data_IF_656463427829
#
_entry.id   IF_656463427829
#
_cell.length_a   1.000
_cell.length_b   1.000
_cell.length_c   1.000
_cell.angle_alpha   90.00
_cell.angle_beta   90.00
_cell.angle_gamma   90.00
#
_symmetry.space_group_name_H-M   'P 1'
#
loop_
_entity.id
_entity.type
_entity.pdbx_description
1 polymer ?
#
# COMPACT_ATOMS: atom_id res chain seq x y z
N UNK A 1 11.53 16.60 -5.64
CA UNK A 1 10.98 15.97 -4.17
C UNK A 1 12.56 15.38 -4.64
N UNK A 2 13.70 14.99 -3.93
CA UNK A 2 14.40 14.01 -3.95
C UNK A 2 14.06 12.86 -3.37
N UNK A 3 14.98 11.77 -4.06
CA UNK A 3 14.83 10.50 -3.36
C UNK A 3 14.88 10.29 -1.34
N UNK A 4 16.04 11.17 -1.06
CA UNK A 4 15.93 11.21 0.55
C UNK A 4 14.91 11.81 0.98
N UNK A 5 14.18 12.54 0.54
CA UNK A 5 12.94 13.63 0.80
C UNK A 5 11.99 12.04 1.23
N UNK A 6 11.51 11.90 -0.20
CA UNK A 6 10.73 10.73 0.01
C UNK A 6 10.58 9.62 0.90
N UNK A 7 11.89 8.79 1.17
CA UNK A 7 12.35 8.14 1.71
C UNK A 7 12.31 8.50 3.53
N UNK A 8 12.55 9.86 3.49
CA UNK A 8 12.02 10.16 5.07
C UNK A 8 10.90 10.09 5.53
N UNK A 9 9.86 10.75 4.39
CA UNK A 9 8.81 10.67 4.98
C UNK A 9 7.56 9.44 4.81
N UNK A 10 8.13 8.26 4.08
CA UNK A 10 7.76 6.77 3.93
C UNK A 10 7.54 6.38 5.21
N UNK A 11 6.34 5.78 5.75
CA UNK A 11 6.36 4.60 7.02
C UNK A 11 7.31 3.95 6.98
N UNK A 12 7.94 2.60 5.94
CA UNK A 12 8.44 2.09 6.42
C UNK A 12 10.20 2.34 6.73
N UNK A 13 10.35 3.53 6.41
CA UNK A 13 11.43 3.75 6.51
C UNK A 13 11.96 4.88 7.74
N UNK A 14 10.82 5.21 8.87
CA UNK A 14 10.98 5.88 9.53
C UNK A 14 11.62 6.29 10.65
N UNK A 15 11.91 4.42 10.83
CA UNK A 15 12.92 4.09 12.32
C UNK A 15 14.58 4.18 11.31
N UNK A 16 14.71 4.67 10.65
CA UNK A 16 16.10 4.31 9.73
C UNK A 16 16.45 6.20 10.10
N UNK A 17 18.15 5.48 10.79
CA UNK A 17 18.84 6.08 10.80
C UNK A 17 19.12 7.47 9.58
N UNK A 18 19.12 8.34 9.19
CA UNK A 18 19.31 9.55 8.30
C UNK A 18 20.67 9.24 7.84
N UNK A 19 21.93 8.78 8.74
CA UNK A 19 22.76 8.01 7.66
C UNK A 19 22.60 7.06 6.53
N UNK A 20 21.55 6.26 7.33
CA UNK A 20 20.82 4.96 6.25
C UNK A 20 20.25 5.44 5.26
N UNK A 21 19.33 6.12 5.32
CA UNK A 21 18.57 7.05 4.16
C UNK A 21 19.51 7.68 3.30
N UNK A 22 20.26 8.17 3.78
CA UNK A 22 21.42 8.94 2.67
C UNK A 22 21.85 8.08 1.97
N UNK A 23 22.64 7.00 2.29
CA UNK A 23 22.82 5.46 1.17
C UNK A 23 21.59 5.00 0.39
N UNK A 24 20.87 4.46 1.18
CA UNK A 24 19.84 4.44 0.13
C UNK A 24 18.96 5.08 -0.78
N UNK A 25 19.35 6.42 -0.40
CA UNK A 25 18.72 7.37 -1.78
C UNK A 25 19.88 7.71 -2.49
N UNK A 26 20.73 7.32 -2.09
CA UNK A 26 22.04 7.37 -2.97
C UNK A 26 22.47 6.42 -4.42
N UNK A 27 21.85 4.97 -4.02
CA UNK A 27 21.31 3.69 -5.07
C UNK A 27 20.36 3.45 -5.57
N UNK A 28 19.46 5.15 -5.19
CA UNK A 28 17.90 4.73 -6.15
C UNK A 28 18.24 5.72 -7.22
N UNK A 29 17.63 5.04 -7.92
CA UNK A 29 17.38 5.65 -9.59
C UNK A 29 15.49 5.91 -9.76
N UNK A 30 15.11 7.14 -10.29
CA UNK A 30 14.17 7.16 -10.80
C UNK A 30 13.93 6.48 -12.35
N UNK A 31 13.34 6.15 -12.13
CA UNK A 31 12.27 5.33 -13.21
C UNK A 31 11.03 6.05 -13.77
N UNK A 32 10.50 6.32 -14.76
CA UNK A 32 8.90 6.96 -15.34
C UNK A 32 8.78 5.85 -15.87
N UNK A 33 7.33 5.69 -15.90
CA UNK A 33 6.57 4.61 -16.76
C UNK A 33 5.47 5.49 -17.77
N UNK A 34 4.54 4.93 -18.59
CA UNK A 34 3.74 5.81 -19.34
C UNK A 34 2.20 4.94 -18.55
N UNK A 35 0.98 6.11 -18.70
CA UNK A 35 -0.33 5.16 -18.38
C UNK A 35 -0.43 3.75 -19.10
N UNK A 36 -0.97 2.71 -18.39
CA UNK A 36 -1.20 1.33 -18.69
C UNK A 36 0.67 0.21 -18.65
N UNK A 37 1.62 0.84 -18.58
CA UNK A 37 2.94 0.06 -17.90
C UNK A 37 2.71 -0.67 -17.33
N UNK A 38 2.92 -1.97 -17.64
CA UNK A 38 2.74 -3.12 -16.17
C UNK A 38 4.17 -3.08 -15.61
N UNK A 39 4.43 -2.79 -14.20
CA UNK A 39 5.82 -2.61 -13.40
C UNK A 39 5.85 -4.12 -13.12
N UNK A 40 5.41 -5.17 -12.36
CA UNK A 40 5.34 -6.29 -12.76
C UNK A 40 3.92 -6.81 -12.07
N UNK A 41 4.08 -8.28 -12.66
CA UNK A 41 2.86 -9.62 -12.08
C UNK A 41 3.13 -10.24 -10.95
N UNK A 42 2.18 -10.60 -10.10
CA UNK A 42 2.14 -11.28 -8.93
C UNK A 42 2.88 -12.58 -9.31
N UNK A 43 3.94 -12.97 -8.36
CA UNK A 43 4.38 -13.98 -8.60
C UNK A 43 6.08 -13.94 -9.41
N UNK A 44 6.08 -12.60 -9.73
CA UNK A 44 7.47 -12.14 -10.34
C UNK A 44 8.33 -12.52 -9.23
N UNK A 45 9.84 -12.63 -9.59
CA UNK A 45 10.63 -12.64 -8.86
C UNK A 45 11.19 -11.40 -8.90
N UNK A 46 11.44 -10.65 -8.47
CA UNK A 46 11.92 -8.78 -8.32
C UNK A 46 12.96 -9.28 -7.10
N UNK A 47 13.87 -8.18 -7.66
CA UNK A 47 15.41 -7.84 -7.02
C UNK A 47 14.90 -6.58 -6.53
N UNK A 48 13.75 -5.54 -7.25
CA UNK A 48 14.05 -4.26 -6.69
C UNK A 48 12.81 -3.55 -6.38
N UNK A 49 13.37 -2.79 -5.15
CA UNK A 49 12.38 -2.25 -4.13
C UNK A 49 12.12 -0.69 -4.73
N UNK A 50 10.79 -0.57 -4.99
CA UNK A 50 10.23 0.81 -5.50
C UNK A 50 9.44 1.76 -4.39
N UNK A 51 9.72 2.97 -4.58
CA UNK A 51 8.87 4.04 -3.95
C UNK A 51 8.57 4.58 -4.93
N UNK A 52 7.09 5.10 -4.90
CA UNK A 52 6.30 6.39 -5.85
C UNK A 52 6.35 7.50 -5.42
N UNK A 53 7.16 7.99 -6.12
CA UNK A 53 7.29 10.04 -6.41
C UNK A 53 5.88 10.19 -6.63
N UNK A 54 5.26 10.10 -7.27
CA UNK A 54 4.36 10.97 -8.12
C UNK A 54 3.77 9.78 -9.22
N UNK A 55 2.49 10.05 -9.17
CA UNK A 55 1.32 9.32 -10.01
C UNK A 55 0.78 8.37 -9.22
N UNK A 56 -0.09 7.66 -10.32
CA UNK A 56 -1.11 6.57 -9.42
C UNK A 56 -0.43 5.12 -9.66
N UNK A 57 -0.59 4.03 -8.90
CA UNK A 57 -0.21 2.39 -9.56
C UNK A 57 -1.57 2.02 -8.86
N UNK A 58 -1.98 1.23 -9.95
CA UNK A 58 -3.25 0.00 -9.43
C UNK A 58 -2.50 -0.93 -9.28
N UNK A 59 -2.89 -1.54 -7.98
CA UNK A 59 -2.90 -3.05 -7.75
C UNK A 59 -3.99 -3.68 -8.10
N UNK A 60 -3.46 -4.89 -9.20
CA UNK A 60 -4.26 -6.03 -9.62
C UNK A 60 -4.12 -6.95 -8.75
N UNK A 61 -4.85 -7.66 -8.07
CA UNK A 61 -4.80 -8.97 -6.79
C UNK A 61 -5.81 -9.88 -7.73
N UNK A 62 -5.09 -11.37 -7.95
CA UNK A 62 -6.34 -11.96 -8.53
C UNK A 62 -6.53 -12.88 -6.99
N UNK A 63 -7.72 -12.75 -6.48
CA UNK A 63 -8.47 -12.85 -5.68
C UNK A 63 -9.44 -14.09 -5.54
N UNK A 64 -9.26 -15.19 -5.57
CA UNK A 64 -10.27 -16.53 -6.09
C UNK A 64 -11.64 -16.07 -4.70
N UNK A 65 -12.41 -15.45 -5.55
CA UNK A 65 -13.38 -14.83 -4.54
C UNK A 65 -14.95 -15.97 -4.61
N UNK A 66 -14.92 -16.45 -5.47
CA UNK A 66 -15.97 -17.65 -5.31
C UNK A 66 -15.35 -18.81 -4.82
N UNK A 67 -13.91 -19.58 -4.47
CA UNK A 67 -13.52 -20.23 -4.18
C UNK A 67 -13.64 -19.72 -2.41
N UNK A 68 -13.33 -18.53 -2.19
CA UNK A 68 -13.17 -18.20 -0.77
C UNK A 68 -14.59 -18.41 -0.62
N UNK A 69 -15.54 -18.11 -0.84
CA UNK A 69 -16.75 -17.72 -0.80
C UNK A 69 -17.40 -19.14 -0.66
N UNK A 70 -17.18 -20.10 -1.19
CA UNK A 70 -17.76 -21.90 -1.42
C UNK A 70 -16.94 -21.73 0.21
N UNK A 71 -15.61 -22.20 0.04
CA UNK A 71 -14.76 -22.27 1.51
C UNK A 71 -15.84 -21.76 2.48
N UNK A 72 -15.88 -20.65 2.94
CA UNK A 72 -16.36 -20.04 3.82
C UNK A 72 -18.09 -20.74 3.95
N UNK A 73 -18.80 -21.18 3.17
CA UNK A 73 -20.20 -21.40 3.07
C UNK A 73 -20.11 -23.19 3.57
N UNK A 74 -18.69 -23.39 3.21
CA UNK A 74 -18.68 -24.55 3.85
C UNK A 74 -17.67 -24.79 4.97
N UNK A 75 -17.33 -24.03 5.83
CA UNK A 75 -16.70 -23.78 7.34
C UNK A 75 -16.62 -22.68 7.41
N UNK A 76 -17.50 -22.79 9.24
CA UNK A 76 -18.04 -21.54 9.46
C UNK A 76 -16.66 -21.11 10.27
N UNK A 77 -16.30 -21.92 10.64
CA UNK A 77 -14.88 -20.95 11.55
C UNK A 77 -14.52 -19.94 10.91
N UNK A 78 -13.93 -20.74 9.15
CA UNK A 78 -12.88 -19.97 8.76
C UNK A 78 -13.74 -18.64 8.03
N UNK A 79 -15.00 -19.37 7.82
CA UNK A 79 -15.88 -17.85 7.91
C UNK A 79 -16.43 -16.68 8.58
N UNK A 80 -16.24 -17.32 9.77
CA UNK A 80 -16.09 -16.14 11.18
C UNK A 80 -15.06 -15.29 11.24
N UNK A 81 -13.87 -15.78 11.02
CA UNK A 81 -12.56 -15.60 10.49
C UNK A 81 -11.90 -14.57 10.20
N UNK A 82 -12.45 -14.85 8.60
CA UNK A 82 -12.04 -13.98 7.46
C UNK A 82 -13.45 -12.89 7.54
N UNK A 83 -14.48 -12.90 7.76
CA UNK A 83 -15.83 -12.00 8.19
C UNK A 83 -14.90 -11.15 9.10
N UNK A 84 -14.90 -11.00 10.75
CA UNK A 84 -14.24 -10.04 11.54
C UNK A 84 -12.66 -9.65 11.16
N UNK A 85 -11.96 -10.05 10.05
CA UNK A 85 -11.00 -9.86 9.44
C UNK A 85 -11.56 -8.06 8.67
N UNK A 86 -12.48 -8.57 7.60
CA UNK A 86 -13.11 -7.70 6.80
C UNK A 86 -13.51 -6.71 7.40
N UNK A 87 -14.68 -7.12 8.36
CA UNK A 87 -14.82 -5.79 9.19
C UNK A 87 -14.39 -5.08 9.63
N UNK A 88 -13.18 -5.38 10.54
CA UNK A 88 -12.25 -4.82 11.01
C UNK A 88 -11.75 -3.87 10.40
N UNK A 89 -10.90 -4.38 8.94
CA UNK A 89 -10.54 -3.84 8.10
C UNK A 89 -11.36 -2.49 7.24
N UNK A 90 -12.56 -2.78 6.87
CA UNK A 90 -13.39 -1.76 6.66
C UNK A 90 -13.51 -0.41 7.37
N UNK A 91 -13.76 -1.20 9.01
CA UNK A 91 -14.55 0.01 10.29
C UNK A 91 -13.10 0.79 10.02
N UNK A 92 -11.54 0.22 10.42
CA UNK A 92 -10.10 1.14 10.35
C UNK A 92 -10.44 2.34 8.90
N UNK A 93 -10.68 1.26 7.70
CA UNK A 93 -10.61 2.14 6.60
C UNK A 93 -12.01 3.88 6.49
N UNK A 94 -12.89 2.94 7.19
CA UNK A 94 -14.16 4.50 7.20
C UNK A 94 -13.73 5.09 7.94
N UNK A 95 -13.24 4.99 9.62
CA UNK A 95 -12.46 5.63 10.37
C UNK A 95 -11.30 6.88 10.19
N UNK A 96 -10.16 5.95 8.63
CA UNK A 96 -9.44 7.22 8.23
C UNK A 96 -10.05 7.73 7.55
N UNK A 97 -10.74 7.34 6.28
CA UNK A 97 -11.62 8.42 5.58
C UNK A 97 -12.10 9.26 6.18
N UNK A 98 -13.23 9.41 7.38
CA UNK A 98 -13.57 10.05 8.19
C UNK A 98 -12.46 11.08 8.66
N UNK A 99 -11.49 11.13 9.31
CA UNK A 99 -10.06 11.53 9.65
C UNK A 99 -9.85 12.32 8.38
N UNK A 100 -9.21 11.91 7.32
CA UNK A 100 -8.98 12.85 5.70
C UNK A 100 -10.05 13.94 5.81
N UNK A 101 -11.21 13.27 5.72
CA UNK A 101 -12.34 14.37 5.41
C UNK A 101 -12.24 15.48 6.40
N UNK A 102 -12.22 15.00 8.04
CA UNK A 102 -11.98 16.21 9.06
C UNK A 102 -10.57 16.75 8.88
N UNK A 103 -9.75 16.67 8.44
CA UNK A 103 -8.26 17.30 8.15
C UNK A 103 -8.32 17.79 6.73
N UNK A 104 -9.57 17.25 5.87
CA UNK A 104 -9.42 18.49 5.02
C UNK A 104 -10.43 19.78 4.78
N UNK A 105 -11.85 19.63 5.49
CA UNK A 105 -12.47 21.04 6.60
C UNK A 105 -12.21 21.49 7.63
N UNK A 106 -11.26 21.40 8.20
CA UNK A 106 -10.36 21.88 9.64
C UNK A 106 -9.40 22.87 9.00
N UNK A 107 -8.90 22.86 8.23
CA UNK A 107 -7.71 23.99 7.24
C UNK A 107 -8.44 25.43 7.33
N UNK A 108 -8.13 26.08 8.60
CA UNK A 108 -8.50 27.70 8.28
C UNK A 108 -7.98 28.28 7.09
N UNK A 109 -8.78 28.89 6.31
CA UNK A 109 -8.56 29.92 4.99
C UNK A 109 -7.75 31.52 5.81
#
# INVERSE_FOLDING_TARGET
MTALELLQKAHFTRQFPSSVLAKLAALARVIEWNEQDLIFREGDVQQNLYVISSGHVALEMNLPGHQLQQLCQSDAEVGFHLMWQVASALSQRLVATRLQLLDLFAKPH
#
